data_IF_017503540821
#
_entry.id   IF_017503540821
#
_cell.length_a   1.000
_cell.length_b   1.000
_cell.length_c   1.000
_cell.angle_alpha   90.00
_cell.angle_beta   90.00
_cell.angle_gamma   90.00
#
_symmetry.space_group_name_H-M   'P 1'
#
loop_
_entity.id
_entity.type
_entity.pdbx_description
1 polymer ?
#
# COMPACT_ATOMS: atom_id res chain seq x y z
N UNK A 1 -15.08 42.15 65.50
CA UNK A 1 -15.81 41.20 64.88
C UNK A 1 -14.61 41.03 63.59
N UNK A 2 -13.83 39.99 63.63
CA UNK A 2 -13.18 39.66 62.50
C UNK A 2 -13.15 38.48 61.17
N UNK A 3 -14.16 38.67 60.17
CA UNK A 3 -14.31 37.55 59.57
C UNK A 3 -13.25 36.93 58.82
N UNK A 4 -12.83 35.84 58.98
CA UNK A 4 -11.74 35.13 58.18
C UNK A 4 -12.72 34.31 56.92
N UNK A 5 -12.22 34.54 55.81
CA UNK A 5 -12.80 34.63 54.11
C UNK A 5 -11.54 33.15 53.93
N UNK A 6 -12.09 31.77 54.06
CA UNK A 6 -11.43 30.87 53.62
C UNK A 6 -11.34 30.52 52.15
N UNK A 7 -10.45 30.31 51.51
CA UNK A 7 -10.64 29.92 50.13
C UNK A 7 -10.67 28.81 49.69
N UNK A 8 -12.00 27.92 49.02
CA UNK A 8 -11.76 26.96 48.51
C UNK A 8 -10.94 26.81 47.48
N UNK A 9 -10.24 25.88 47.18
CA UNK A 9 -8.85 25.08 46.26
C UNK A 9 -9.55 23.88 45.92
N UNK A 10 -10.15 24.40 44.72
CA UNK A 10 -11.15 23.14 43.88
C UNK A 10 -9.60 22.54 43.14
N UNK A 11 -9.43 21.10 43.98
CA UNK A 11 -8.29 20.47 42.56
C UNK A 11 -9.09 19.85 41.78
N UNK A 12 -9.10 20.31 40.31
CA UNK A 12 -9.38 19.65 39.05
C UNK A 12 -8.88 18.56 39.14
N UNK A 13 -9.05 17.31 39.35
CA UNK A 13 -9.20 16.08 38.74
C UNK A 13 -8.55 15.87 37.25
N UNK A 14 -7.27 16.18 36.78
CA UNK A 14 -6.91 15.81 35.28
C UNK A 14 -7.75 14.14 34.98
N UNK A 15 -8.47 14.12 34.84
CA UNK A 15 -8.22 12.14 34.16
C UNK A 15 -7.52 12.30 32.87
N UNK A 16 -5.99 11.78 33.25
CA UNK A 16 -5.05 11.45 32.12
C UNK A 16 -6.24 10.29 31.87
N UNK A 17 -6.88 10.26 30.18
CA UNK A 17 -7.27 8.84 29.89
C UNK A 17 -5.84 8.06 29.16
N UNK A 18 -6.04 7.24 29.68
CA UNK A 18 -4.98 5.59 29.86
C UNK A 18 -5.65 5.28 28.42
N UNK A 19 -4.94 5.91 26.92
CA UNK A 19 -5.33 4.55 25.89
C UNK A 19 -4.73 3.57 26.43
N UNK A 20 -5.76 2.62 26.47
CA UNK A 20 -5.15 1.22 26.13
C UNK A 20 -4.96 0.84 24.55
N UNK A 21 -3.52 0.70 24.88
CA UNK A 21 -3.46 0.22 23.02
C UNK A 21 -3.59 -0.81 22.88
N UNK A 22 -4.40 -1.43 22.03
CA UNK A 22 -4.96 -2.73 22.27
C UNK A 22 -3.60 -3.62 21.94
N UNK A 23 -3.60 -5.04 23.31
CA UNK A 23 -2.87 -5.64 23.52
C UNK A 23 -2.45 -6.68 22.61
N UNK A 24 -1.36 -7.08 21.79
CA UNK A 24 -1.23 -8.18 20.54
C UNK A 24 -1.66 -9.43 21.28
N UNK A 25 -1.85 -10.33 20.41
CA UNK A 25 -2.48 -11.76 20.17
C UNK A 25 -1.48 -12.39 21.44
N UNK A 26 -2.01 -13.09 22.41
CA UNK A 26 -0.92 -13.64 23.68
C UNK A 26 0.22 -14.73 22.96
N UNK A 27 -0.63 -15.76 21.60
CA UNK A 27 0.47 -16.29 20.91
C UNK A 27 1.47 -15.49 20.58
N UNK A 28 1.25 -14.61 19.62
CA UNK A 28 2.57 -13.54 19.39
C UNK A 28 3.24 -12.51 20.66
N UNK A 29 2.67 -12.62 21.49
CA UNK A 29 3.18 -11.96 22.47
C UNK A 29 4.50 -12.92 23.59
N UNK A 30 4.18 -14.27 23.38
CA UNK A 30 4.92 -15.42 24.07
C UNK A 30 6.06 -15.86 23.14
N UNK A 31 5.94 -15.03 21.97
CA UNK A 31 6.72 -15.87 20.69
C UNK A 31 7.54 -14.79 20.51
N UNK A 32 7.21 -13.56 20.76
CA UNK A 32 7.94 -12.25 20.69
C UNK A 32 8.68 -12.28 19.28
N UNK A 33 7.52 -12.68 18.30
CA UNK A 33 8.06 -12.56 16.49
C UNK A 33 6.85 -12.69 15.93
N UNK A 34 6.45 -11.87 14.76
CA UNK A 34 5.46 -11.74 14.27
C UNK A 34 5.74 -12.43 12.67
N UNK A 35 5.09 -13.04 11.81
CA UNK A 35 5.73 -13.67 10.13
C UNK A 35 4.75 -12.62 9.51
N UNK A 36 5.42 -11.92 8.54
CA UNK A 36 4.91 -11.07 7.82
C UNK A 36 5.36 -11.42 6.17
N UNK A 37 4.27 -11.61 5.63
CA UNK A 37 4.29 -12.08 4.20
C UNK A 37 4.40 -10.79 3.18
N UNK A 38 5.57 -11.05 2.10
CA UNK A 38 5.97 -9.92 1.41
C UNK A 38 6.80 -10.10 0.19
N UNK A 39 5.76 -9.56 -1.30
CA UNK A 39 6.79 -10.09 -2.87
C UNK A 39 7.54 -8.85 -3.25
N UNK A 40 8.94 -9.27 -2.84
CA UNK A 40 9.78 -8.21 -3.36
C UNK A 40 10.29 -8.07 -4.52
N UNK A 41 8.97 -7.65 -5.14
CA UNK A 41 9.15 -7.40 -6.83
C UNK A 41 8.31 -5.97 -7.52
N UNK A 42 8.27 -4.85 -6.49
CA UNK A 42 7.06 -3.59 -6.12
C UNK A 42 8.13 -2.31 -5.81
N UNK A 43 9.32 -2.00 -6.26
CA UNK A 43 9.56 -1.02 -5.78
C UNK A 43 8.73 0.33 -6.00
N UNK A 44 8.60 1.90 -5.32
CA UNK A 44 9.33 1.45 -4.05
C UNK A 44 8.59 1.10 -2.98
N UNK A 45 7.67 0.02 -3.05
CA UNK A 45 6.61 -0.50 -2.27
C UNK A 45 7.73 -1.97 -1.23
N UNK A 46 7.87 -2.44 -1.93
CA UNK A 46 9.04 -3.76 -1.51
C UNK A 46 9.86 -4.59 -2.99
N UNK A 47 10.92 -4.18 -2.32
CA UNK A 47 12.13 -4.90 -3.33
C UNK A 47 13.10 -5.33 -3.05
N UNK A 48 14.12 -6.28 -3.57
CA UNK A 48 15.28 -6.17 -3.50
C UNK A 48 16.48 -5.38 -3.69
N UNK A 49 17.24 -4.90 -3.18
CA UNK A 49 18.01 -3.49 -3.86
C UNK A 49 19.01 -4.23 -4.49
N UNK A 50 19.00 -4.08 -5.80
CA UNK A 50 20.24 -4.67 -7.00
C UNK A 50 21.37 -4.99 -6.73
N UNK A 51 21.83 -3.87 -6.03
CA UNK A 51 23.37 -3.84 -6.05
C UNK A 51 24.09 -4.83 -4.08
N UNK A 52 22.63 -5.30 -3.27
CA UNK A 52 23.12 -5.90 -2.10
C UNK A 52 22.09 -7.07 -2.14
N UNK A 53 21.26 -7.15 -2.72
CA UNK A 53 20.12 -8.54 -2.76
C UNK A 53 18.92 -8.20 -1.63
N UNK A 54 18.63 -7.63 -0.76
CA UNK A 54 18.63 -7.40 0.19
C UNK A 54 17.38 -6.76 0.56
N UNK A 55 16.40 -7.09 1.00
CA UNK A 55 14.99 -6.98 1.11
C UNK A 55 15.03 -5.41 1.23
N UNK A 56 13.91 -4.41 0.89
CA UNK A 56 14.21 -3.10 0.86
C UNK A 56 12.50 -2.34 0.65
N UNK A 57 12.14 -1.14 0.64
CA UNK A 57 11.04 -0.57 0.55
C UNK A 57 10.13 -0.17 1.56
N UNK A 58 9.18 0.92 1.12
CA UNK A 58 8.52 1.32 2.63
C UNK A 58 7.57 0.69 3.01
N UNK A 59 7.38 -0.73 2.41
CA UNK A 59 6.41 -2.17 3.47
C UNK A 59 7.80 -2.29 4.64
N UNK A 60 8.48 -2.54 3.74
CA UNK A 60 9.93 -3.40 4.51
C UNK A 60 10.50 -2.34 5.74
N UNK A 61 10.32 -1.02 5.54
CA UNK A 61 10.52 0.00 6.62
C UNK A 61 9.60 0.14 7.42
N UNK A 62 8.20 0.34 6.98
CA UNK A 62 7.22 0.57 7.77
C UNK A 62 7.04 -0.75 8.44
N UNK A 63 7.27 -1.88 8.10
CA UNK A 63 7.04 -3.22 8.55
C UNK A 63 7.95 -3.38 9.88
N UNK A 64 8.97 -3.20 9.76
CA UNK A 64 10.11 -3.15 10.76
C UNK A 64 9.73 -2.10 11.51
N UNK A 65 9.12 -0.76 11.50
CA UNK A 65 8.83 0.45 12.54
C UNK A 65 7.79 -0.30 13.36
N UNK A 66 6.57 -1.07 12.42
CA UNK A 66 5.68 -1.37 13.40
C UNK A 66 6.10 -2.41 14.09
N UNK A 67 7.36 -3.27 13.66
CA UNK A 67 7.18 -4.51 14.87
C UNK A 67 8.36 -4.14 16.35
N UNK A 68 9.07 -3.09 16.24
CA UNK A 68 9.78 -2.64 16.75
C UNK A 68 9.23 -1.81 18.10
N UNK A 69 7.46 -1.31 17.24
CA UNK A 69 6.37 -0.53 18.62
C UNK A 69 5.63 -1.56 18.96
N UNK A 70 5.39 -2.37 18.68
CA UNK A 70 4.73 -3.51 18.86
C UNK A 70 5.62 -4.27 20.14
N UNK A 71 6.84 -4.32 20.61
CA UNK A 71 8.16 -4.94 21.19
C UNK A 71 7.94 -6.34 20.47
N UNK A 72 7.93 -6.70 19.24
CA UNK A 72 8.57 -8.18 18.54
C UNK A 72 9.38 -7.76 17.96
N UNK A 73 9.77 -8.99 17.34
CA UNK A 73 10.79 -9.42 16.29
C UNK A 73 10.02 -9.32 14.85
N UNK A 74 9.87 -9.28 13.80
CA UNK A 74 9.71 -9.27 12.27
C UNK A 74 10.51 -10.23 12.17
N UNK A 75 9.65 -11.60 10.85
CA UNK A 75 10.54 -12.21 9.94
C UNK A 75 9.77 -12.57 8.81
N UNK A 76 10.25 -11.61 7.77
CA UNK A 76 9.70 -11.57 6.44
C UNK A 76 9.69 -12.98 6.02
N UNK A 77 8.39 -12.93 4.98
CA UNK A 77 8.66 -14.52 4.28
C UNK A 77 8.18 -14.32 3.47
N UNK A 78 8.78 -14.35 2.27
CA UNK A 78 8.84 -14.00 0.50
C UNK A 78 7.40 -15.11 0.36
N UNK A 79 6.29 -14.50 -0.13
CA UNK A 79 5.10 -15.33 -1.03
C UNK A 79 4.71 -14.73 -2.19
N UNK A 80 4.43 -15.42 -2.88
CA UNK A 80 3.69 -15.07 -4.35
C UNK A 80 2.30 -14.24 -3.58
N UNK A 81 2.41 -12.98 -4.60
CA UNK A 81 0.76 -12.08 -4.21
C UNK A 81 -0.27 -12.60 -4.32
N UNK A 82 -0.82 -13.44 -5.22
CA UNK A 82 -1.80 -14.43 -4.69
C UNK A 82 -2.19 -15.70 -3.94
N UNK A 83 -0.86 -16.07 -2.91
CA UNK A 83 -0.77 -17.05 -2.06
C UNK A 83 -0.95 -16.65 -0.80
N UNK A 84 -0.75 -14.47 -0.59
CA UNK A 84 -0.91 -14.21 0.29
C UNK A 84 -2.04 -13.99 1.34
N UNK A 85 -2.99 -13.99 1.15
CA UNK A 85 -4.72 -13.86 1.45
C UNK A 85 -5.18 -15.68 1.90
N UNK A 86 -4.13 -16.61 1.32
CA UNK A 86 -4.45 -17.91 1.52
C UNK A 86 -3.41 -18.07 2.55
N UNK A 87 -2.16 -17.68 2.58
CA UNK A 87 -1.62 -17.82 3.68
C UNK A 87 -1.74 -17.02 5.48
N UNK A 88 -2.61 -16.01 4.89
CA UNK A 88 -3.07 -15.40 6.25
C UNK A 88 -4.69 -16.36 6.75
N UNK A 89 -5.19 -16.94 5.94
CA UNK A 89 -6.41 -17.39 6.39
C UNK A 89 -6.30 -18.80 6.77
N UNK A 90 -4.90 -19.70 6.64
CA UNK A 90 -4.41 -21.01 6.63
C UNK A 90 -3.39 -20.43 8.04
N UNK A 91 -3.39 -19.51 8.39
CA UNK A 91 -2.29 -18.90 9.71
C UNK A 91 -1.11 -19.51 9.27
N UNK A 92 -0.12 -19.17 7.89
CA UNK A 92 1.08 -19.71 7.87
C UNK A 92 1.89 -18.03 7.71
N UNK A 93 1.03 -16.62 7.58
CA UNK A 93 1.71 -15.89 8.16
C UNK A 93 0.46 -14.86 9.08
N UNK A 94 1.45 -13.55 10.38
CA UNK A 94 0.36 -13.38 10.97
C UNK A 94 -0.26 -11.86 9.74
N UNK A 95 0.69 -11.23 8.88
CA UNK A 95 0.19 -10.22 8.29
C UNK A 95 0.70 -10.42 7.18
N UNK A 96 -0.02 -9.48 5.89
CA UNK A 96 0.65 -9.29 4.71
C UNK A 96 0.89 -8.01 4.78
N UNK A 97 2.13 -7.74 3.85
CA UNK A 97 2.84 -6.39 4.42
C UNK A 97 3.49 -6.23 2.57
N UNK A 98 2.44 -5.82 1.63
CA UNK A 98 2.96 -6.01 0.28
C UNK A 98 2.51 -5.24 -0.91
N UNK A 99 2.08 -3.77 -0.56
CA UNK A 99 1.42 -2.76 -1.57
C UNK A 99 -0.12 -3.67 -1.62
N UNK A 100 -0.89 -3.76 -1.10
CA UNK A 100 -2.09 -4.82 -1.41
C UNK A 100 -3.34 -4.18 -1.51
N UNK A 101 -3.98 -3.68 -2.34
CA UNK A 101 -5.32 -2.55 -2.24
C UNK A 101 -6.21 -3.55 -1.59
N UNK A 102 -6.75 -2.08 -0.76
CA UNK A 102 -8.09 -2.88 0.25
C UNK A 102 -9.42 -3.00 -0.89
N UNK A 103 -9.88 -4.27 -0.84
CA UNK A 103 -10.79 -4.14 -1.58
C UNK A 103 -12.07 -5.34 -1.06
N UNK A 104 -13.42 -4.44 -1.43
CA UNK A 104 -14.94 -5.33 -0.77
C UNK A 104 -14.51 -6.72 -1.40
N UNK A 105 -13.88 -7.50 -2.03
CA UNK A 105 -13.50 -9.14 -2.19
C UNK A 105 -12.85 -9.07 -1.49
N UNK A 106 -11.41 -8.80 -1.32
CA UNK A 106 -10.57 -9.26 -0.25
C UNK A 106 -10.95 -8.74 1.53
N UNK A 107 -11.74 -7.80 1.43
CA UNK A 107 -12.46 -8.04 2.96
C UNK A 107 -13.02 -9.29 3.20
N UNK A 108 -13.61 -9.36 2.23
CA UNK A 108 -14.42 -10.80 2.28
C UNK A 108 -13.64 -12.29 3.45
N UNK A 109 -12.92 -12.38 3.38
CA UNK A 109 -11.77 -13.30 3.97
C UNK A 109 -10.63 -12.58 4.39
N UNK A 110 -10.28 -11.15 4.71
CA UNK A 110 -9.11 -10.75 5.75
C UNK A 110 -9.67 -9.39 6.08
N UNK A 111 -8.94 -8.72 7.14
CA UNK A 111 -9.11 -7.43 7.54
C UNK A 111 -8.03 -6.85 6.95
N UNK A 112 -8.08 -5.29 6.80
CA UNK A 112 -7.29 -4.56 6.34
C UNK A 112 -7.08 -3.35 7.06
N UNK A 113 -6.37 -3.38 7.36
CA UNK A 113 -5.61 -1.81 8.51
C UNK A 113 -4.75 -1.09 6.92
N UNK A 114 -5.47 0.11 6.76
CA UNK A 114 -5.13 0.94 5.72
C UNK A 114 -3.95 1.96 5.86
N UNK A 115 -2.94 1.60 5.25
CA UNK A 115 -1.72 2.70 6.03
C UNK A 115 -1.11 3.56 5.03
N UNK A 116 -1.65 3.67 3.09
CA UNK A 116 -0.97 4.08 2.26
C UNK A 116 -2.50 4.73 1.57
N UNK A 117 -2.65 5.33 0.39
CA UNK A 117 -2.89 5.40 -0.57
C UNK A 117 -2.40 6.01 -2.30
N UNK A 118 -3.08 5.04 -2.89
CA UNK A 118 -2.32 5.28 -3.93
C UNK A 118 -3.71 4.36 -5.09
N UNK A 119 -3.12 4.86 -6.75
CA UNK A 119 -4.03 4.90 -7.75
C UNK A 119 -3.70 3.91 -8.94
N UNK A 120 -4.28 3.45 -9.79
CA UNK A 120 -3.29 2.60 -11.11
C UNK A 120 -3.00 3.78 -11.93
N UNK A 121 -2.30 4.10 -12.51
CA UNK A 121 -1.57 5.21 -13.38
C UNK A 121 -1.04 4.17 -14.62
N UNK A 122 -1.81 4.70 -15.73
CA UNK A 122 -0.89 5.07 -16.87
C UNK A 122 0.03 5.30 -16.73
N UNK A 123 0.80 4.34 -17.64
CA UNK A 123 2.64 5.17 -18.45
C UNK A 123 3.06 4.74 -19.66
N UNK A 124 3.74 5.36 -20.50
CA UNK A 124 4.71 4.79 -21.38
C UNK A 124 6.33 5.59 -21.59
N UNK A 125 6.84 4.88 -22.21
CA UNK A 125 8.32 5.41 -23.17
C UNK A 125 7.96 6.79 -22.78
N UNK A 126 9.00 7.85 -22.67
CA UNK A 126 9.17 9.11 -23.29
C UNK A 126 9.09 9.43 -24.45
N UNK A 127 10.03 8.83 -25.16
CA UNK A 127 9.92 8.39 -26.37
C UNK A 127 8.62 8.57 -26.99
N UNK A 128 7.58 8.18 -26.78
CA UNK A 128 5.95 7.29 -27.53
C UNK A 128 5.21 8.98 -27.38
N UNK A 129 5.68 9.89 -28.17
CA UNK A 129 4.84 11.65 -27.99
C UNK A 129 3.57 10.81 -28.57
N UNK A 130 2.67 10.36 -28.84
CA UNK A 130 1.60 9.59 -29.35
C UNK A 130 0.52 9.55 -27.91
N UNK A 131 1.05 9.09 -27.17
CA UNK A 131 0.09 8.68 -25.79
C UNK A 131 0.25 9.94 -24.98
N UNK A 132 -0.73 10.43 -24.92
CA UNK A 132 -0.91 11.32 -23.21
C UNK A 132 -1.75 11.80 -22.58
N UNK A 133 -2.92 11.07 -23.40
CA UNK A 133 -4.08 10.74 -22.54
C UNK A 133 -4.93 9.24 -22.79
N UNK A 134 -6.11 9.17 -22.09
CA UNK A 134 -6.31 8.11 -21.90
C UNK A 134 -6.79 7.25 -23.26
N UNK A 135 -7.25 8.65 -23.90
CA UNK A 135 -8.24 8.39 -25.14
C UNK A 135 -6.87 8.09 -25.86
N UNK A 136 -5.89 7.78 -26.09
CA UNK A 136 -4.79 7.84 -27.38
C UNK A 136 -4.28 6.66 -26.97
N UNK A 137 -5.04 5.91 -25.87
CA UNK A 137 -4.89 3.83 -25.65
C UNK A 137 -5.72 3.26 -25.90
N UNK A 138 -6.51 3.92 -26.57
CA UNK A 138 -8.15 2.96 -27.53
C UNK A 138 -7.45 1.86 -28.84
N UNK A 139 -7.69 1.30 -28.32
CA UNK A 139 -6.84 -0.20 -29.58
C UNK A 139 -5.52 -0.61 -28.92
N UNK A 140 -4.80 0.53 -27.76
CA UNK A 140 -3.45 -0.14 -27.36
C UNK A 140 -3.04 -1.14 -26.80
N UNK A 141 -1.86 -2.04 -26.89
CA UNK A 141 -1.96 -2.85 -25.88
C UNK A 141 -1.12 -2.40 -24.47
N UNK A 142 -1.93 -2.48 -23.59
CA UNK A 142 -1.63 -1.85 -22.02
C UNK A 142 -0.89 -3.13 -21.30
N UNK A 143 0.18 -3.11 -20.55
CA UNK A 143 0.50 -4.76 -19.87
C UNK A 143 0.43 -3.82 -18.73
N UNK A 144 -0.08 -5.07 -17.61
CA UNK A 144 -0.42 -4.95 -16.22
C UNK A 144 0.19 -5.98 -15.26
N UNK A 145 0.02 -5.97 -14.29
CA UNK A 145 0.08 -7.68 -13.42
C UNK A 145 -1.12 -7.69 -13.43
N UNK A 146 -1.17 -9.21 -14.25
CA UNK A 146 -2.36 -9.91 -13.96
C UNK A 146 -3.53 -9.92 -12.49
N UNK A 147 -2.73 -10.11 -11.24
CA UNK A 147 -3.46 -10.89 -10.35
C UNK A 147 -3.59 -9.23 -9.17
N UNK A 148 -3.80 -8.45 -9.86
CA UNK A 148 -3.96 -6.77 -9.28
C UNK A 148 -5.41 -6.87 -9.12
N UNK A 149 -5.93 -5.55 -9.24
CA UNK A 149 -7.54 -4.57 -9.48
C UNK A 149 -7.00 -4.13 -11.01
N UNK A 150 -5.88 -3.54 -10.82
CA UNK A 150 -5.81 -3.52 -12.29
C UNK A 150 -6.35 -3.60 -13.69
N UNK A 151 -6.31 -5.17 -14.24
CA UNK A 151 -7.00 -5.43 -15.11
C UNK A 151 -8.50 -4.91 -15.28
N UNK A 152 -8.78 -5.14 -14.17
CA UNK A 152 -10.37 -4.55 -13.95
C UNK A 152 -10.60 -3.38 -14.55
N UNK A 153 -9.75 -2.16 -13.71
CA UNK A 153 -10.05 -1.05 -13.65
C UNK A 153 -9.35 -0.54 -15.29
N UNK A 154 -8.47 -1.06 -16.01
CA UNK A 154 -8.23 -0.83 -17.18
C UNK A 154 -9.53 -1.11 -18.07
N UNK A 155 -9.72 -2.00 -17.91
CA UNK A 155 -11.27 -2.72 -18.68
C UNK A 155 -12.19 -1.90 -18.47
N UNK A 156 -12.47 -1.13 -17.14
CA UNK A 156 -13.76 -0.17 -17.09
C UNK A 156 -13.12 1.23 -17.84
N UNK A 157 -12.20 1.44 -17.52
CA UNK A 157 -11.51 2.66 -18.11
C UNK A 157 -11.88 2.80 -19.42
N UNK A 158 -11.10 1.73 -20.35
CA UNK A 158 -12.00 1.41 -21.68
C UNK A 158 -13.19 2.02 -21.94
N UNK A 159 -13.98 0.82 -21.42
CA UNK A 159 -15.24 1.38 -21.33
C UNK A 159 -16.29 2.43 -21.44
N UNK A 160 -15.79 3.32 -21.01
CA UNK A 160 -16.03 4.71 -21.01
C UNK A 160 -15.08 5.94 -21.91
N UNK A 161 -13.77 5.97 -21.56
CA UNK A 161 -12.88 6.47 -22.40
C UNK A 161 -12.86 5.99 -24.15
N UNK A 162 -12.83 5.03 -24.69
CA UNK A 162 -12.90 3.90 -25.77
C UNK A 162 -14.37 3.85 -26.59
N UNK A 163 -14.82 2.72 -25.68
CA UNK A 163 -15.87 2.01 -26.55
C UNK A 163 -16.88 2.42 -26.53
N UNK A 164 -17.37 3.60 -25.50
CA UNK A 164 -18.56 4.11 -25.67
C UNK A 164 -18.31 5.91 -26.19
N UNK A 165 -17.42 5.78 -26.99
CA UNK A 165 -17.40 6.87 -27.87
C UNK A 165 -16.54 6.09 -29.47
N UNK A 166 -17.26 4.73 -30.00
CA UNK A 166 -16.67 4.42 -30.74
C UNK A 166 -15.53 4.34 -30.99
N UNK A 167 -14.48 3.89 -30.69
CA UNK A 167 -13.10 3.69 -30.62
C UNK A 167 -12.74 2.20 -30.10
N UNK A 168 -11.79 1.10 -30.56
CA UNK A 168 -11.50 0.26 -30.02
C UNK A 168 -11.13 -0.02 -28.29
N UNK A 169 -11.38 -1.36 -28.05
CA UNK A 169 -11.05 -1.32 -26.36
C UNK A 169 -9.44 -1.01 -26.40
N UNK A 170 -8.96 -1.25 -25.07
CA UNK A 170 -7.49 -1.22 -24.94
C UNK A 170 -7.58 -2.83 -24.68
N UNK A 171 -6.17 -3.06 -25.05
CA UNK A 171 -5.90 -4.38 -25.21
C UNK A 171 -5.15 -4.62 -24.07
N UNK A 172 -5.56 -5.32 -23.00
CA UNK A 172 -5.37 -5.49 -21.49
C UNK A 172 -4.53 -6.91 -21.61
N UNK A 173 -2.99 -6.93 -21.61
CA UNK A 173 -1.99 -7.64 -21.68
C UNK A 173 -1.03 -7.98 -19.91
N UNK A 174 -1.39 -9.42 -19.51
CA UNK A 174 -1.19 -9.78 -18.37
C UNK A 174 0.34 -10.13 -18.06
N UNK A 175 0.69 -9.49 -17.27
CA UNK A 175 2.38 -9.78 -16.76
C UNK A 175 2.54 -10.32 -15.21
N UNK A 176 3.70 -11.14 -15.18
CA UNK A 176 4.31 -11.36 -14.07
C UNK A 176 4.28 -10.49 -12.90
N UNK A 177 4.24 -9.21 -13.22
CA UNK A 177 4.44 -8.22 -11.94
C UNK A 177 5.51 -6.72 -12.57
N UNK A 178 5.54 -5.76 -11.80
CA UNK A 178 5.78 -4.17 -12.48
C UNK A 178 6.89 -4.55 -13.39
N UNK A 179 7.99 -6.02 -13.01
CA UNK A 179 9.32 -5.68 -13.60
C UNK A 179 9.39 -6.31 -15.17
N UNK A 180 7.84 -7.23 -15.57
CA UNK A 180 7.82 -7.68 -16.25
C UNK A 180 6.84 -6.65 -17.64
N UNK A 181 6.18 -6.10 -16.93
CA UNK A 181 5.41 -4.74 -17.75
C UNK A 181 6.76 -4.12 -18.06
N UNK A 182 7.61 -3.44 -17.60
CA UNK A 182 8.30 -2.62 -17.53
C UNK A 182 9.08 -3.26 -18.89
N UNK A 183 9.79 -4.38 -18.96
CA UNK A 183 10.67 -4.92 -19.53
C UNK A 183 9.86 -5.44 -21.23
N UNK A 184 8.60 -5.74 -21.08
CA UNK A 184 7.61 -5.77 -22.10
C UNK A 184 7.39 -4.48 -22.71
N UNK A 185 7.64 -3.28 -21.95
CA UNK A 185 7.52 -1.84 -22.30
C UNK A 185 8.64 -0.77 -23.43
N UNK A 186 9.76 -1.62 -22.96
CA UNK A 186 10.81 -1.25 -23.29
C UNK A 186 11.59 -1.78 -24.49
N UNK A 187 11.16 -3.30 -24.99
CA UNK A 187 10.91 -3.92 -26.20
C UNK A 187 9.90 -4.16 -26.96
N UNK A 188 9.17 -2.66 -26.53
CA UNK A 188 7.92 -2.63 -27.54
C UNK A 188 7.02 -3.84 -28.07
N UNK A 189 7.19 -4.28 -26.81
CA UNK A 189 5.82 -5.36 -27.26
C UNK A 189 4.69 -4.94 -26.45
N UNK A 190 4.68 -3.78 -25.79
CA UNK A 190 3.21 -3.33 -25.03
C UNK A 190 2.90 -1.77 -25.38
N UNK A 191 1.96 -1.06 -25.46
CA UNK A 191 2.42 0.78 -26.09
C UNK A 191 2.21 1.33 -24.84
N UNK A 192 1.48 1.02 -23.78
CA UNK A 192 2.01 1.33 -22.26
C UNK A 192 1.54 0.45 -21.27
N UNK A 193 1.95 0.89 -20.13
CA UNK A 193 1.60 0.03 -19.05
C UNK A 193 0.99 0.23 -17.33
N UNK A 194 0.07 -0.29 -16.74
CA UNK A 194 -0.41 0.10 -15.65
C UNK A 194 0.75 -0.53 -14.01
N UNK A 195 0.92 0.86 -13.39
CA UNK A 195 1.25 0.46 -12.57
C UNK A 195 0.48 1.47 -11.24
N UNK A 196 0.66 1.07 -9.75
CA UNK A 196 0.31 2.27 -9.06
C UNK A 196 0.98 3.47 -8.81
N UNK A 197 0.31 4.60 -8.47
CA UNK A 197 1.40 6.23 -8.82
C UNK A 197 2.25 6.44 -8.15
N UNK A 198 2.41 5.53 -7.44
CA UNK A 198 3.58 5.10 -6.45
C UNK A 198 5.14 4.76 -6.98
N UNK A 199 5.07 4.39 -8.18
CA UNK A 199 6.04 3.41 -8.55
C UNK A 199 6.94 4.74 -9.43
N UNK A 200 5.48 5.02 -9.93
CA UNK A 200 5.81 6.40 -11.05
C UNK A 200 6.83 7.54 -10.38
N UNK A 201 6.61 7.86 -9.54
CA UNK A 201 7.64 9.07 -8.59
C UNK A 201 9.35 8.45 -8.51
N UNK A 202 9.32 7.02 -8.29
CA UNK A 202 10.56 6.30 -7.68
C UNK A 202 10.98 6.13 -9.41
N UNK A 203 10.33 5.91 -10.40
CA UNK A 203 11.23 5.33 -11.75
C UNK A 203 11.35 6.46 -12.11
N UNK A 204 11.28 7.73 -12.29
CA UNK A 204 11.32 8.95 -12.44
C UNK A 204 12.32 9.50 -12.03
N UNK A 205 12.89 8.94 -10.75
CA UNK A 205 14.40 9.05 -10.07
C UNK A 205 15.08 8.49 -10.35
N UNK A 206 14.95 7.32 -10.44
CA UNK A 206 15.97 6.12 -10.95
C UNK A 206 16.36 5.92 -12.19
N UNK A 207 15.15 6.49 -13.22
CA UNK A 207 15.57 6.37 -14.89
C UNK A 207 14.66 7.88 -15.40
N UNK A 208 15.76 8.83 -14.94
CA UNK A 208 15.33 10.57 -15.65
C UNK A 208 14.79 10.10 -17.31
N UNK A 209 14.03 10.57 -17.38
CA UNK A 209 13.57 10.94 -18.79
C UNK A 209 13.28 9.74 -19.90
N UNK A 210 12.95 8.38 -18.86
CA UNK A 210 12.67 7.35 -19.91
C UNK A 210 11.29 6.76 -19.80
N UNK A 211 10.54 7.45 -18.53
CA UNK A 211 8.99 7.19 -18.48
C UNK A 211 8.28 8.64 -18.28
N UNK A 212 7.20 8.69 -18.84
CA UNK A 212 6.16 9.60 -18.70
C UNK A 212 4.69 9.35 -18.24
N UNK A 213 3.94 9.75 -17.38
CA UNK A 213 2.46 9.56 -17.40
C UNK A 213 1.71 9.54 -18.40
N UNK A 214 0.64 8.19 -18.75
CA UNK A 214 -0.52 9.00 -20.01
C UNK A 214 -1.77 9.70 -18.84
N UNK A 215 -2.29 10.45 -19.23
CA UNK A 215 -3.40 10.84 -18.39
C UNK A 215 -3.42 10.92 -16.98
N UNK A 216 -4.15 10.91 -15.97
CA UNK A 216 -4.19 11.30 -14.48
C UNK A 216 -4.63 9.86 -13.88
N UNK A 217 -4.57 9.53 -12.55
CA UNK A 217 -4.51 8.09 -12.31
C UNK A 217 -6.04 7.85 -12.14
N UNK A 218 -6.24 6.63 -12.33
CA UNK A 218 -7.90 6.26 -12.76
C UNK A 218 -8.85 6.68 -10.98
N UNK A 219 -8.33 6.18 -10.21
CA UNK A 219 -8.79 6.01 -8.78
C UNK A 219 -8.01 6.07 -7.73
N UNK A 220 -8.06 6.28 -6.55
CA UNK A 220 -7.41 6.63 -5.62
C UNK A 220 -8.05 5.68 -4.74
N UNK A 221 -7.47 4.71 -3.90
CA UNK A 221 -7.68 3.32 -3.01
C UNK A 221 -6.55 3.37 -1.82
N UNK A 222 -7.06 2.63 -1.38
CA UNK A 222 -6.40 2.68 0.19
C UNK A 222 -5.51 1.10 -0.07
N UNK A 223 -4.39 1.62 0.26
CA UNK A 223 -3.35 0.23 0.51
C UNK A 223 -3.41 -0.24 2.44
N UNK A 224 -3.85 -1.22 2.20
CA UNK A 224 -3.74 -1.96 3.32
C UNK A 224 -2.85 -3.19 3.91
N UNK A 225 -2.50 -3.67 5.20
CA UNK A 225 -1.79 -4.29 5.72
C UNK A 225 -2.97 -5.38 6.18
N UNK A 226 -2.43 -6.79 5.34
CA UNK A 226 -3.49 -7.82 5.50
C UNK A 226 -3.75 -8.34 6.72
N UNK A 227 -4.85 -8.81 7.50
CA UNK A 227 -4.38 -9.52 9.05
C UNK A 227 -5.86 -10.33 9.05
N UNK A 228 -5.43 -11.79 9.56
CA UNK A 228 -6.50 -12.49 9.67
C UNK A 228 -8.08 -12.59 10.49
N UNK A 229 -8.93 -12.39 9.95
CA UNK A 229 -10.58 -12.11 10.51
C UNK A 229 -10.47 -12.95 11.90
N UNK A 230 -9.42 -14.03 11.80
CA UNK A 230 -9.14 -14.75 13.15
C UNK A 230 -8.52 -14.18 14.44
N UNK A 231 -7.98 -13.14 14.20
CA UNK A 231 -6.67 -12.23 15.21
C UNK A 231 -7.71 -10.45 14.93
N UNK A 232 -8.44 -10.46 15.34
CA UNK A 232 -8.96 -8.95 15.88
C UNK A 232 -8.76 -8.34 16.60
N UNK A 233 -7.50 -8.63 17.42
CA UNK A 233 -7.03 -8.10 18.42
C UNK A 233 -5.42 -7.55 17.94
N UNK A 234 -5.24 -8.64 17.23
CA UNK A 234 -3.50 -8.07 15.95
C UNK A 234 -4.16 -6.70 15.50
N UNK A 235 -5.13 -6.43 14.71
CA UNK A 235 -5.57 -5.33 13.16
C UNK A 235 -5.55 -4.10 14.45
N UNK A 236 -6.43 -4.34 15.61
CA UNK A 236 -6.16 -2.98 16.25
C UNK A 236 -5.21 -2.91 16.90
N UNK A 237 -3.91 -3.58 17.54
CA UNK A 237 -2.99 -3.29 17.77
C UNK A 237 -1.65 -2.76 16.66
N UNK A 238 -1.94 -3.72 15.53
CA UNK A 238 -1.41 -2.73 14.18
C UNK A 238 -1.99 -1.26 14.01
N UNK A 239 -3.01 -1.20 13.99
CA UNK A 239 -4.09 0.41 13.92
C UNK A 239 -3.51 1.31 14.88
N UNK A 240 -3.46 0.50 16.05
CA UNK A 240 -2.81 1.26 17.25
C UNK A 240 -1.15 1.80 17.22
N UNK A 241 -0.43 0.89 16.85
CA UNK A 241 0.87 1.35 16.69
C UNK A 241 1.05 1.83 15.59
N UNK A 242 0.40 2.04 14.38
CA UNK A 242 0.33 2.92 13.18
C UNK A 242 -0.34 4.41 13.57
N UNK A 243 -1.35 4.61 14.09
CA UNK A 243 -1.72 5.29 14.29
C UNK A 243 -0.67 6.93 15.19
N UNK A 244 0.36 5.57 16.39
CA UNK A 244 1.21 6.88 17.09
C UNK A 244 2.39 6.92 16.07
N UNK A 245 2.48 6.25 14.96
CA UNK A 245 3.49 6.60 14.32
C UNK A 245 3.18 7.86 13.15
N UNK A 246 1.78 7.82 12.77
CA UNK A 246 1.60 9.11 12.44
C UNK A 246 1.89 10.41 13.29
N UNK A 247 1.12 10.02 14.60
CA UNK A 247 1.12 11.17 15.43
C UNK A 247 2.12 11.32 15.99
N UNK A 248 3.62 10.91 15.91
CA UNK A 248 4.83 11.49 16.30
C UNK A 248 5.49 11.67 14.95
N UNK A 249 5.42 11.41 13.49
CA UNK A 249 5.82 11.72 12.50
C UNK A 249 6.85 10.95 12.13
N UNK A 250 7.18 9.72 12.75
CA UNK A 250 7.62 8.61 12.29
C UNK A 250 7.75 7.80 10.89
N UNK A 251 6.29 7.87 10.79
CA UNK A 251 5.18 7.41 9.50
C UNK A 251 5.76 8.23 8.66
N UNK A 252 5.61 9.93 8.78
CA UNK A 252 5.86 11.13 7.63
C UNK A 252 7.49 10.53 7.29
N UNK A 253 8.41 10.50 8.13
CA UNK A 253 10.05 10.26 8.30
C UNK A 253 9.80 9.44 6.52
N UNK A 254 9.78 7.60 7.03
CA UNK A 254 9.74 6.81 6.71
C UNK A 254 8.70 6.97 5.08
N UNK A 255 7.36 7.83 5.09
CA UNK A 255 7.29 7.90 3.17
C UNK A 255 8.35 9.31 2.42
N UNK A 256 8.87 9.60 3.38
CA UNK A 256 9.82 10.90 2.71
C UNK A 256 10.96 10.09 2.29
N UNK A 257 11.56 9.42 2.84
CA UNK A 257 12.43 8.40 2.71
C UNK A 257 12.59 7.86 1.16
N UNK A 258 11.36 7.32 0.67
CA UNK A 258 10.66 7.14 -0.40
C UNK A 258 10.50 7.82 -1.65
N UNK A 259 10.12 9.30 -1.38
CA UNK A 259 9.69 10.27 -1.61
C UNK A 259 7.48 10.00 -2.41
N UNK A 260 7.24 9.01 -1.00
CA UNK A 260 5.86 8.98 -1.23
C UNK A 260 4.42 9.25 -0.06
N UNK A 261 5.05 10.87 0.34
CA UNK A 261 4.51 11.59 0.97
C UNK A 261 3.11 11.79 0.61
N UNK A 262 2.82 11.73 -0.91
CA UNK A 262 1.91 12.34 -1.58
C UNK A 262 0.34 11.25 -1.37
N UNK A 263 0.65 9.69 -1.05
CA UNK A 263 -0.21 8.87 -0.56
C UNK A 263 -0.11 8.68 1.11
N UNK A 264 0.35 9.81 1.86
CA UNK A 264 -0.08 9.72 3.33
C UNK A 264 -1.13 9.85 3.93
N UNK A 265 -1.63 8.98 5.09
CA UNK A 265 -3.06 8.95 5.67
C UNK A 265 -2.59 9.93 6.51
N UNK A 266 -3.86 10.75 7.32
CA UNK A 266 -3.66 11.04 8.66
C UNK A 266 -4.30 10.52 9.80
N UNK A 267 -5.05 9.48 9.64
CA UNK A 267 -6.00 8.36 10.21
C UNK A 267 -5.81 6.99 9.63
N UNK A 268 -5.20 6.31 10.68
CA UNK A 268 -6.03 4.94 10.52
C UNK A 268 -6.72 4.44 10.50
N UNK A 269 -7.38 3.50 9.40
CA UNK A 269 -8.81 3.15 8.86
C UNK A 269 -8.84 1.72 8.85
N UNK A 270 -9.61 0.81 9.25
CA UNK A 270 -10.19 -0.95 8.90
C UNK A 270 -11.29 -0.99 7.64
N UNK A 271 -10.46 -1.55 6.60
CA UNK A 271 -11.42 -1.90 5.74
C UNK A 271 -12.27 -0.92 4.81
N UNK A 272 -11.32 0.28 4.90
CA UNK A 272 -12.07 1.36 4.19
C UNK A 272 -12.18 1.65 2.48
N UNK A 273 -11.27 0.71 1.96
CA UNK A 273 -11.43 0.33 0.77
C UNK A 273 -12.74 0.24 0.06
N UNK A 274 -12.85 -0.04 -0.97
CA UNK A 274 -14.41 -0.24 -1.70
C UNK A 274 -14.30 -1.47 -3.58
#
# INVERSE_FOLDING_TARGET
MKNFVIPAVLAGLMATGVSFAAELPAAIKAKGEIVVAIMPNYPPMDFKDPATNTLTGLDYDLGNALAERLGVKIKWQETGFEQMINALTTDRVDLVLSGMTDTAERQASVTFVDYFTSGPQFYTLQKNKALNEITDLCGKKVGTSRRTTFPAEIAASSKINCEANGKPAIVVIGTEGSADARAQLRQSRIDAAVQGSETLSYLKNQEKDTYKTVGLPLTVQFTGLGVSKKKPELSEAVKGALQSMIDDGSYQTILKKWDLELGAIKTVTINAGQ
#
